data_IF_444661491960
#
_entry.id   IF_444661491960
#
_cell.length_a   1.000
_cell.length_b   1.000
_cell.length_c   1.000
_cell.angle_alpha   90.00
_cell.angle_beta   90.00
_cell.angle_gamma   90.00
#
_symmetry.space_group_name_H-M   'P 1'
#
loop_
_entity.id
_entity.type
_entity.pdbx_description
1 polymer ?
#
# COMPACT_ATOMS: atom_id res chain seq x y z
N UNK A 1 15.23 -3.86 -5.53
CA UNK A 1 15.40 -4.02 -7.00
C UNK A 1 14.35 -4.02 -7.91
N UNK A 2 14.17 -3.45 -8.97
CA UNK A 2 13.80 -3.23 -9.78
C UNK A 2 14.19 -4.24 -11.14
N UNK A 3 12.74 -4.53 -11.62
CA UNK A 3 12.69 -6.05 -12.66
C UNK A 3 11.91 -6.03 -14.00
N UNK A 4 12.34 -5.51 -15.10
CA UNK A 4 11.01 -5.29 -16.01
C UNK A 4 11.06 -6.82 -16.47
N UNK A 5 9.97 -7.16 -16.93
CA UNK A 5 9.53 -8.49 -17.27
C UNK A 5 8.74 -8.47 -18.47
N UNK A 6 9.61 -8.62 -19.71
CA UNK A 6 8.76 -8.42 -21.28
C UNK A 6 8.71 -7.06 -21.25
N UNK A 7 7.72 -7.16 -21.67
CA UNK A 7 7.29 -5.56 -22.17
C UNK A 7 7.30 -4.76 -21.35
N UNK A 8 6.68 -5.46 -19.75
CA UNK A 8 5.99 -4.66 -18.52
C UNK A 8 7.31 -3.93 -17.82
N UNK A 9 7.23 -2.46 -17.50
CA UNK A 9 8.73 -2.23 -16.80
C UNK A 9 7.93 -1.34 -15.74
N UNK A 10 9.05 -1.37 -14.59
CA UNK A 10 8.94 -0.42 -13.80
C UNK A 10 8.72 0.84 -14.01
N UNK A 11 7.57 1.69 -13.26
CA UNK A 11 8.06 3.46 -13.68
C UNK A 11 8.37 4.09 -12.38
N UNK A 12 9.50 4.69 -12.17
CA UNK A 12 9.82 5.41 -11.24
C UNK A 12 9.32 7.09 -11.86
N UNK A 13 8.46 7.94 -10.90
CA UNK A 13 7.80 9.33 -11.74
C UNK A 13 8.26 10.18 -10.63
N UNK A 14 9.57 9.71 -9.84
CA UNK A 14 10.32 11.17 -9.20
C UNK A 14 11.09 10.51 -7.91
N UNK A 15 11.39 11.23 -7.03
CA UNK A 15 11.89 11.08 -5.52
C UNK A 15 11.38 10.20 -4.76
N UNK A 16 11.63 8.92 -4.70
CA UNK A 16 11.33 8.02 -3.80
C UNK A 16 12.28 7.21 -3.46
N UNK A 17 12.09 6.28 -2.70
CA UNK A 17 13.05 5.14 -2.25
C UNK A 17 12.37 4.05 -1.97
N UNK A 18 13.64 2.46 -2.17
CA UNK A 18 13.33 1.36 -2.16
C UNK A 18 14.20 0.70 -1.37
N UNK A 19 14.29 -0.14 -0.87
CA UNK A 19 15.18 -1.07 0.49
C UNK A 19 15.84 -1.87 -0.79
N UNK A 20 17.06 -2.13 -0.49
CA UNK A 20 18.28 -3.09 -1.60
C UNK A 20 17.26 -4.48 -1.60
N UNK A 21 16.77 -4.77 -0.80
CA UNK A 21 16.04 -6.33 -0.96
C UNK A 21 14.59 -6.22 -1.07
N UNK A 22 14.25 -4.93 -1.90
CA UNK A 22 12.57 -5.10 -2.39
C UNK A 22 12.65 -5.50 -3.57
N UNK A 23 12.03 -6.77 -4.10
CA UNK A 23 11.80 -6.60 -5.03
C UNK A 23 10.20 -5.81 -5.97
N UNK A 24 10.85 -5.25 -6.96
CA UNK A 24 9.76 -4.70 -7.53
C UNK A 24 9.53 -4.87 -9.47
N UNK A 25 8.81 -5.75 -10.10
CA UNK A 25 8.68 -6.46 -10.93
C UNK A 25 7.64 -6.00 -11.78
N UNK A 26 8.17 -5.87 -13.38
CA UNK A 26 6.82 -5.87 -14.33
C UNK A 26 6.34 -4.49 -14.15
N UNK A 27 4.69 -4.22 -14.37
CA UNK A 27 4.24 -2.74 -14.90
C UNK A 27 3.93 -2.21 -13.07
N UNK A 28 5.02 -1.80 -12.37
CA UNK A 28 4.65 -0.92 -11.21
C UNK A 28 4.66 0.54 -11.69
N UNK A 29 3.92 1.58 -10.74
CA UNK A 29 4.31 3.38 -10.94
C UNK A 29 4.57 3.30 -9.34
N UNK A 30 5.84 3.70 -9.42
CA UNK A 30 5.76 4.47 -8.64
C UNK A 30 5.92 5.95 -8.22
N UNK A 31 5.01 6.93 -7.88
CA UNK A 31 4.94 8.17 -8.00
C UNK A 31 5.59 8.94 -6.66
N UNK A 32 5.94 10.29 -6.69
CA UNK A 32 6.83 11.07 -6.11
C UNK A 32 6.90 10.34 -4.08
N UNK A 33 7.84 11.06 -3.70
CA UNK A 33 7.89 10.57 -1.80
C UNK A 33 7.38 9.04 -1.59
N UNK A 34 7.39 8.12 -2.39
CA UNK A 34 6.92 6.43 -1.87
C UNK A 34 8.12 5.91 -1.26
N UNK A 35 7.69 5.30 -0.04
CA UNK A 35 9.00 4.46 0.15
C UNK A 35 8.25 2.64 0.23
N UNK A 36 9.19 1.94 -0.12
CA UNK A 36 9.39 0.46 -0.47
C UNK A 36 9.81 -0.12 0.67
N UNK A 37 9.89 -0.68 1.70
CA UNK A 37 10.53 -1.22 2.70
C UNK A 37 11.25 -2.50 2.32
N UNK A 38 11.90 -3.25 3.58
CA UNK A 38 13.00 -4.40 3.41
C UNK A 38 11.98 -5.69 3.10
N UNK A 39 12.08 -6.93 2.18
CA UNK A 39 11.79 -7.54 1.60
C UNK A 39 9.95 -7.32 1.28
N UNK A 40 9.94 -6.30 0.77
CA UNK A 40 8.62 -6.29 0.13
C UNK A 40 8.69 -6.99 -1.39
N UNK A 41 7.39 -7.40 -1.98
CA UNK A 41 7.37 -7.77 -3.48
C UNK A 41 5.91 -6.52 -3.79
N UNK A 42 6.25 -6.31 -5.00
CA UNK A 42 5.50 -5.59 -5.62
C UNK A 42 5.24 -6.47 -7.13
N UNK A 43 4.11 -7.27 -7.20
CA UNK A 43 4.74 -8.19 -9.18
C UNK A 43 3.49 -7.79 -9.57
N UNK A 44 3.48 -7.01 -10.48
CA UNK A 44 2.64 -6.43 -11.41
C UNK A 44 3.36 -7.08 -13.13
N UNK A 45 2.80 -8.84 -13.07
CA UNK A 45 2.98 -9.41 -13.89
C UNK A 45 1.60 -9.81 -14.40
N UNK A 46 1.11 -9.39 -14.35
CA UNK A 46 -0.59 -9.59 -15.06
C UNK A 46 -1.20 -8.04 -14.88
N UNK A 47 -1.74 -7.17 -14.32
CA UNK A 47 -1.83 -6.21 -14.07
C UNK A 47 -1.44 -4.94 -13.46
N UNK A 48 -1.27 -3.85 -13.63
CA UNK A 48 -0.58 -2.25 -13.35
C UNK A 48 -1.08 -2.24 -11.71
N UNK A 49 0.12 -2.05 -11.14
CA UNK A 49 0.63 -1.43 -9.61
C UNK A 49 0.49 -0.44 -9.34
N UNK A 50 -0.25 0.53 -9.02
CA UNK A 50 -0.16 1.83 -8.97
C UNK A 50 0.28 2.61 -7.41
N UNK A 51 1.57 2.64 -7.01
CA UNK A 51 1.66 3.24 -5.64
C UNK A 51 1.64 4.74 -5.77
N UNK A 52 0.97 5.51 -4.94
CA UNK A 52 0.43 7.13 -5.21
C UNK A 52 1.09 7.84 -4.10
N UNK A 53 1.09 9.20 -4.92
CA UNK A 53 2.04 9.72 -3.91
C UNK A 53 2.42 10.16 -2.29
N UNK A 54 3.89 10.30 -1.71
CA UNK A 54 3.33 10.41 -0.19
C UNK A 54 2.89 8.85 0.63
N UNK A 55 3.08 7.73 -0.63
CA UNK A 55 2.42 6.40 0.22
C UNK A 55 3.65 5.39 0.91
N UNK A 56 3.50 4.76 1.64
CA UNK A 56 4.46 3.67 2.00
C UNK A 56 3.88 2.19 2.21
N UNK A 57 4.91 1.34 1.56
CA UNK A 57 4.77 -0.27 2.16
C UNK A 57 5.97 -0.83 2.62
N UNK A 58 5.34 -1.41 3.81
CA UNK A 58 6.10 -1.56 4.74
C UNK A 58 6.57 -3.18 4.96
N UNK A 59 7.39 -3.32 5.91
CA UNK A 59 8.54 -4.69 5.76
C UNK A 59 7.41 -5.86 5.56
N UNK A 60 8.37 -6.61 4.21
CA UNK A 60 7.27 -7.60 4.20
C UNK A 60 6.22 -8.00 3.75
N UNK A 61 5.71 -6.87 2.85
CA UNK A 61 4.46 -7.24 2.17
C UNK A 61 4.43 -7.56 0.64
N UNK A 62 3.44 -8.23 0.45
CA UNK A 62 3.43 -8.47 -1.40
C UNK A 62 1.72 -7.97 -1.49
N UNK A 63 2.41 -7.55 -2.61
CA UNK A 63 1.40 -6.90 -3.78
C UNK A 63 1.21 -7.16 -4.87
N UNK A 64 0.24 -8.25 -5.24
CA UNK A 64 0.28 -8.66 -6.56
C UNK A 64 -1.15 -8.69 -7.02
N UNK A 65 -1.66 -9.01 -8.24
CA UNK A 65 -2.44 -8.43 -9.53
C UNK A 65 -3.02 -9.56 -9.98
N UNK A 66 -4.43 -9.92 -10.23
CA UNK A 66 -4.80 -11.22 -11.32
C UNK A 66 -5.78 -10.10 -12.67
N UNK A 67 -5.74 -11.24 -13.35
CA UNK A 67 -6.33 -10.67 -14.74
C UNK A 67 -7.70 -9.80 -14.25
N UNK A 68 -7.66 -8.35 -14.89
CA UNK A 68 -9.17 -7.28 -14.68
C UNK A 68 -8.69 -6.99 -13.13
N UNK A 69 -7.84 -7.22 -12.35
CA UNK A 69 -7.94 -6.70 -11.04
C UNK A 69 -6.33 -5.89 -11.11
N UNK A 70 -6.14 -4.80 -11.53
CA UNK A 70 -5.52 -4.10 -11.26
C UNK A 70 -5.40 -3.49 -9.40
N UNK A 71 -4.05 -3.15 -8.98
CA UNK A 71 -3.93 -2.67 -7.89
C UNK A 71 -3.77 -1.01 -7.47
N UNK A 72 -4.14 -0.54 -6.86
CA UNK A 72 -4.32 0.76 -6.51
C UNK A 72 -4.21 1.06 -5.33
N UNK A 73 -3.07 2.05 -4.77
CA UNK A 73 -3.08 2.75 -3.87
C UNK A 73 -2.75 4.64 -3.94
N UNK A 74 -3.85 4.57 -2.92
CA UNK A 74 -3.65 5.95 -3.71
C UNK A 74 -2.34 6.88 -2.56
N UNK A 75 -2.90 8.45 -2.16
CA UNK A 75 -1.56 9.15 -1.70
C UNK A 75 -1.62 9.35 -0.06
N UNK A 76 -0.82 9.53 0.46
CA UNK A 76 -0.51 9.82 1.86
C UNK A 76 -1.63 8.10 2.46
N UNK A 77 -0.93 6.92 2.01
CA UNK A 77 -1.55 5.46 2.16
C UNK A 77 -0.36 5.20 2.80
N UNK A 78 -0.91 4.66 4.16
CA UNK A 78 -0.07 4.43 5.03
C UNK A 78 0.07 1.77 4.80
N UNK A 79 0.80 1.40 4.46
CA UNK A 79 0.74 -0.16 4.12
C UNK A 79 1.41 -0.52 5.31
N UNK A 80 1.10 -1.05 6.34
CA UNK A 80 2.14 -1.78 7.69
C UNK A 80 2.58 -2.94 6.63
N UNK A 81 3.10 -3.26 8.25
CA UNK A 81 4.17 -5.14 7.67
C UNK A 81 3.34 -6.09 7.96
N UNK A 82 3.90 -6.89 6.83
CA UNK A 82 3.26 -8.00 6.38
C UNK A 82 2.20 -7.89 5.73
N UNK A 83 1.47 -7.21 4.99
CA UNK A 83 -0.17 -6.96 4.42
C UNK A 83 0.50 -7.81 3.12
N UNK A 84 -0.60 -8.34 2.69
CA UNK A 84 -1.35 -8.62 1.95
C UNK A 84 -2.26 -8.02 1.00
N UNK A 85 -1.93 -7.39 -0.02
CA UNK A 85 -2.71 -6.58 -0.93
C UNK A 85 -2.90 -7.58 -2.19
N UNK A 86 -4.24 -7.66 -2.49
CA UNK A 86 -4.59 -8.48 -4.37
C UNK A 86 -5.72 -7.82 -4.70
N UNK A 87 -5.21 -7.16 -6.30
CA UNK A 87 -6.01 -6.79 -7.03
C UNK A 87 -6.82 -5.98 -6.71
N UNK A 88 -6.28 -5.32 -5.79
CA UNK A 88 -8.08 -3.90 -4.75
C UNK A 88 -7.11 -2.50 -5.15
N UNK A 89 -8.21 -1.92 -4.53
CA UNK A 89 -8.17 -0.10 -4.29
C UNK A 89 -8.37 0.08 -3.24
N UNK A 90 -7.29 0.86 -2.64
CA UNK A 90 -7.04 1.97 -1.49
C UNK A 90 -6.98 3.34 -1.91
N UNK A 91 -7.94 4.17 -1.12
CA UNK A 91 -8.43 5.85 -1.56
C UNK A 91 -7.61 6.19 -0.55
N UNK A 92 -7.06 7.55 -0.78
CA UNK A 92 -6.24 8.44 0.37
C UNK A 92 -6.18 8.52 1.44
N UNK A 93 -5.00 8.62 2.17
CA UNK A 93 -4.89 8.84 3.61
C UNK A 93 -5.97 7.88 4.31
N UNK A 94 -5.42 6.57 4.20
CA UNK A 94 -6.01 5.15 4.67
C UNK A 94 -5.13 4.33 5.57
N UNK A 95 -5.07 3.80 6.05
CA UNK A 95 -4.46 3.25 6.79
C UNK A 95 -4.65 1.28 7.00
N UNK A 96 -3.42 0.62 6.25
CA UNK A 96 -4.18 -0.83 6.89
C UNK A 96 -2.79 -1.67 7.89
N UNK A 97 -3.45 -1.73 8.49
CA UNK A 97 -3.03 -2.29 9.45
C UNK A 97 -1.73 -3.99 9.26
N UNK A 98 -0.99 -4.14 10.50
CA UNK A 98 -0.32 -5.11 10.37
C UNK A 98 -0.72 -6.41 9.83
N UNK A 99 -0.05 -7.23 9.42
CA UNK A 99 -0.74 -8.23 8.53
C UNK A 99 -1.98 -8.88 8.09
N UNK A 100 -2.70 -7.41 7.54
CA UNK A 100 -4.28 -7.29 6.75
C UNK A 100 -4.07 -8.16 5.62
N UNK A 101 -5.05 -8.37 5.00
CA UNK A 101 -5.18 -9.45 3.66
C UNK A 101 -6.86 -8.82 3.52
N UNK A 102 -5.98 -8.19 1.99
CA UNK A 102 -7.06 -7.32 0.83
C UNK A 102 -7.27 -8.11 -0.43
N UNK A 103 -8.51 -8.41 -0.50
CA UNK A 103 -8.68 -9.56 -1.67
C UNK A 103 -8.93 -8.68 -3.18
N UNK A 104 -9.43 -9.23 -4.39
CA UNK A 104 -9.70 -8.92 -5.46
C UNK A 104 -11.01 -7.67 -5.20
N UNK A 105 -10.95 -6.77 -6.32
CA UNK A 105 -12.20 -5.74 -6.64
C UNK A 105 -12.67 -5.37 -4.70
N UNK A 106 -12.11 -5.61 -3.62
CA UNK A 106 -12.01 -4.88 -2.89
C UNK A 106 -11.44 -3.32 -2.75
N UNK A 107 -12.67 -2.89 -2.35
CA UNK A 107 -12.33 -1.13 -2.03
C UNK A 107 -12.31 -0.60 -1.15
N UNK A 108 -11.33 0.02 -0.69
CA UNK A 108 -11.23 0.90 0.43
C UNK A 108 -11.10 2.45 0.54
N UNK A 109 -12.31 2.92 0.78
CA UNK A 109 -12.33 4.44 1.03
C UNK A 109 -11.26 5.20 1.61
N UNK A 110 -11.69 6.38 1.44
CA UNK A 110 -10.32 7.79 2.41
C UNK A 110 -10.36 7.64 3.50
N UNK A 111 -9.55 7.88 4.79
CA UNK A 111 -9.10 7.99 5.76
C UNK A 111 -9.84 6.70 6.52
N UNK A 112 -9.55 5.81 6.12
CA UNK A 112 -9.95 4.43 6.32
C UNK A 112 -8.43 3.96 7.51
N UNK A 113 -9.71 3.54 8.45
CA UNK A 113 -8.38 2.38 9.04
C UNK A 113 -8.63 0.51 9.25
N UNK A 114 -7.69 -0.12 8.81
CA UNK A 114 -7.89 -1.30 8.55
C UNK A 114 -7.41 -2.14 9.34
N UNK A 115 -7.64 -2.82 10.85
CA UNK A 115 -6.86 -3.42 12.04
C UNK A 115 -6.15 -4.74 11.02
N UNK A 116 -5.08 -4.22 12.35
CA UNK A 116 -3.78 -5.37 12.22
C UNK A 116 -4.98 -6.92 11.96
N UNK A 117 -4.57 -7.65 11.40
CA UNK A 117 -4.99 -9.22 10.97
C UNK A 117 -6.32 -9.12 10.29
N UNK A 118 -6.70 -8.01 9.60
CA UNK A 118 -8.25 -8.18 9.49
C UNK A 118 -8.04 -8.43 7.90
N UNK A 119 -9.14 -9.30 7.55
CA UNK A 119 -9.62 -9.91 6.37
C UNK A 119 -10.70 -8.89 5.49
N UNK A 120 -10.03 -8.35 4.14
CA UNK A 120 -11.17 -7.70 3.53
C UNK A 120 -11.68 -8.34 2.78
N UNK A 121 -12.90 -9.41 2.50
CA UNK A 121 -13.06 -10.14 1.22
C UNK A 121 -13.33 -9.66 0.03
N UNK A 122 -13.21 -10.53 -0.48
CA UNK A 122 -13.28 -10.22 -2.55
C UNK A 122 -14.74 -9.52 -2.75
N UNK A 123 -14.01 -8.12 -3.66
CA UNK A 123 -15.18 -7.16 -3.84
C UNK A 123 -16.32 -6.46 -3.13
N UNK A 124 -15.25 -6.06 -1.49
CA UNK A 124 -16.13 -5.62 -0.69
C UNK A 124 -15.92 -4.08 -1.04
N UNK A 125 -16.70 -3.49 -0.24
CA UNK A 125 -16.83 -1.53 -0.85
C UNK A 125 -16.32 -1.48 0.99
N UNK A 126 -15.86 -0.34 1.36
CA UNK A 126 -16.10 -0.14 2.55
C UNK A 126 -15.77 1.39 2.25
N UNK A 127 -16.83 1.93 2.61
CA UNK A 127 -16.80 3.46 2.98
C UNK A 127 -15.91 4.39 3.11
N UNK A 128 -16.06 5.38 2.60
CA UNK A 128 -14.48 6.59 3.67
C UNK A 128 -15.16 6.57 5.26
N UNK A 129 -13.91 6.89 5.88
CA UNK A 129 -14.04 6.98 7.37
C UNK A 129 -14.27 6.14 8.04
N UNK A 130 -13.87 4.72 7.50
CA UNK A 130 -14.27 3.37 8.39
C UNK A 130 -13.47 3.32 9.07
N UNK A 131 -13.79 2.70 10.61
CA UNK A 131 -12.86 1.43 10.46
C UNK A 131 -13.36 0.42 10.79
N UNK A 132 -12.72 -0.64 10.62
CA UNK A 132 -12.53 -2.08 10.08
C UNK A 132 -12.07 -2.99 11.04
N UNK A 133 -12.48 -4.24 11.82
CA UNK A 133 -11.31 -5.24 12.70
C UNK A 133 -11.80 -6.52 12.11
N UNK A 134 -11.21 -7.42 12.25
CA UNK A 134 -11.68 -8.66 12.45
C UNK A 134 -11.37 -9.90 10.88
N UNK A 135 -11.57 -10.72 10.89
CA UNK A 135 -11.73 -11.87 9.55
C UNK A 135 -12.45 -12.92 9.90
N UNK A 136 -13.86 -12.75 8.91
CA UNK A 136 -13.55 -11.09 8.28
C UNK A 136 -13.99 -10.16 8.75
N UNK A 137 -13.46 -9.24 8.30
CA UNK A 137 -13.52 -8.02 8.64
C UNK A 137 -14.82 -7.14 8.21
N UNK A 138 -15.13 -6.24 9.62
CA UNK A 138 -16.56 -5.54 10.00
C UNK A 138 -16.00 -4.26 10.30
N UNK A 139 -17.08 -3.35 9.58
CA UNK A 139 -17.07 -2.01 10.02
C UNK A 139 -17.26 -2.00 11.69
N UNK A 140 -16.83 -0.97 12.49
CA UNK A 140 -17.42 -1.13 13.88
C UNK A 140 -17.80 0.21 14.09
N UNK A 141 -17.06 1.13 13.76
CA UNK A 141 -17.07 2.65 14.11
C UNK A 141 -16.81 3.33 12.89
N UNK A 142 -17.35 5.05 12.82
CA UNK A 142 -16.41 5.89 11.95
C UNK A 142 -14.86 6.57 12.76
N UNK A 143 -14.21 6.31 11.89
CA UNK A 143 -12.90 7.45 12.39
C UNK A 143 -12.89 8.65 12.51
N UNK A 144 -12.67 9.58 13.47
CA UNK A 144 -12.74 10.57 13.39
C UNK A 144 -11.73 11.52 12.99
N UNK A 145 -11.95 12.91 13.15
CA UNK A 145 -10.74 14.01 12.19
C UNK A 145 -9.93 13.86 13.18
N UNK A 146 -9.53 13.22 14.31
CA UNK A 146 -8.18 13.46 14.74
C UNK A 146 -7.37 12.18 14.34
N UNK A 147 -7.92 11.09 14.29
CA UNK A 147 -7.86 9.56 13.86
C UNK A 147 -7.15 10.43 12.25
N UNK A 148 -8.08 10.53 11.45
CA UNK A 148 -7.71 10.67 9.66
C UNK A 148 -6.45 11.69 9.99
N UNK A 149 -5.98 12.49 10.88
CA UNK A 149 -5.02 13.59 11.22
C UNK A 149 -3.45 12.57 11.35
N UNK A 150 -3.87 12.08 12.46
CA UNK A 150 -3.09 10.88 12.62
C UNK A 150 -2.53 10.12 11.74
N UNK A 151 -3.55 10.06 11.32
CA UNK A 151 -2.79 8.85 9.70
C UNK A 151 -2.18 9.59 8.81
N UNK A 152 -2.38 10.58 8.61
CA UNK A 152 -1.91 11.90 7.94
C UNK A 152 -0.45 12.00 8.10
N UNK A 153 0.09 12.12 9.35
CA UNK A 153 1.09 12.18 10.26
C UNK A 153 2.01 10.62 10.26
N UNK A 154 1.74 9.90 10.37
CA UNK A 154 2.23 8.25 9.86
C UNK A 154 2.91 8.41 8.28
N UNK A 155 1.96 8.66 7.19
CA UNK A 155 2.76 8.98 6.33
C UNK A 155 3.63 10.07 5.89
N UNK A 156 3.25 11.02 6.67
CA UNK A 156 4.73 12.34 6.48
C UNK A 156 5.70 11.70 7.35
N UNK A 157 5.41 10.79 8.81
CA UNK A 157 6.91 10.17 9.13
C UNK A 157 7.27 9.11 8.19
N UNK A 158 7.05 8.60 7.27
CA UNK A 158 7.44 7.23 6.61
C UNK A 158 8.68 8.21 5.20
N UNK A 159 7.62 9.34 4.79
CA UNK A 159 8.64 10.19 3.69
C UNK A 159 9.51 10.89 4.55
N UNK A 160 9.38 11.45 5.68
CA UNK A 160 10.68 11.98 6.24
C UNK A 160 11.92 10.67 6.82
N UNK A 161 11.28 9.88 7.16
CA UNK A 161 12.03 8.55 7.51
C UNK A 161 12.67 7.73 6.37
N UNK A 162 12.39 7.17 5.15
CA UNK A 162 13.35 6.99 4.27
C UNK A 162 14.25 8.08 3.73
N UNK A 163 14.28 9.52 3.75
CA UNK A 163 15.59 10.27 3.43
C UNK A 163 16.18 10.01 4.30
N UNK A 164 16.57 9.28 5.78
CA UNK A 164 17.48 8.71 6.22
C UNK A 164 17.71 7.48 5.64
N UNK A 165 17.03 6.54 5.53
CA UNK A 165 17.81 5.25 4.85
C UNK A 165 18.09 5.15 3.37
N UNK A 166 17.96 6.14 2.59
CA UNK A 166 18.70 6.38 1.63
C UNK A 166 19.98 7.10 1.78
N UNK A 167 20.40 7.21 2.54
CA UNK A 167 22.15 7.78 2.88
C UNK A 167 22.89 6.61 3.88
N UNK A 168 21.83 5.44 3.83
CA UNK A 168 22.96 4.09 4.62
C UNK A 168 23.70 3.46 3.37
N UNK A 169 24.87 3.24 4.17
CA UNK A 169 25.91 3.07 3.26
C UNK A 169 25.78 1.63 3.24
N UNK A 170 25.87 0.39 2.26
CA UNK A 170 26.10 -0.72 2.30
C UNK A 170 27.46 -1.47 1.88
#
# INVERSE_FOLDING_TARGET
MFYDLEDKKVKNLGDNWSASNASIIGDVTLEKNTSIWFNVTLRGDVENIHVGEGSNIQDSSVLHTDPGYPLKIGKDVTIGHLVMLHGCTIDDNSLIGIGAVILNGAKIGKNCIIGANALITENKVIPDNSLVVGSPGKIVRQVSDEEAKSITKNAIHYQDNWKKYSKLVF
#
